data_IF_509727724334
#
_entry.id   IF_509727724334
#
_cell.length_a   1.000
_cell.length_b   1.000
_cell.length_c   1.000
_cell.angle_alpha   90.00
_cell.angle_beta   90.00
_cell.angle_gamma   90.00
#
_symmetry.space_group_name_H-M   'P 1'
#
loop_
_entity.id
_entity.type
_entity.pdbx_description
1 polymer ?
#
# COMPACT_ATOMS: atom_id res chain seq x y z
N UNK A 1 -8.07 -8.07 14.65
CA UNK A 1 -7.76 -8.31 13.32
C UNK A 1 -8.68 -7.63 12.64
N UNK A 2 -10.34 -7.97 13.11
CA UNK A 2 -11.29 -7.33 11.83
C UNK A 2 -11.76 -6.19 12.22
N UNK A 3 -11.41 -5.98 13.30
CA UNK A 3 -12.17 -4.07 13.64
C UNK A 3 -11.38 -3.25 12.71
N UNK A 4 -10.14 -3.15 12.69
CA UNK A 4 -8.80 -2.68 11.68
C UNK A 4 -9.44 -2.76 10.10
N UNK A 5 -9.44 -3.47 9.76
CA UNK A 5 -10.27 -4.14 8.24
C UNK A 5 -11.49 -3.86 8.28
N UNK A 6 -12.42 -3.82 8.98
CA UNK A 6 -14.36 -2.80 9.06
C UNK A 6 -13.51 -1.43 8.46
N UNK A 7 -12.65 -1.06 10.04
CA UNK A 7 -12.86 0.61 9.99
C UNK A 7 -11.89 1.00 8.66
N UNK A 8 -10.78 0.33 8.15
CA UNK A 8 -10.43 1.04 6.71
C UNK A 8 -11.28 0.79 5.37
N UNK A 9 -12.46 -0.30 5.43
CA UNK A 9 -13.26 -0.62 4.29
C UNK A 9 -12.77 -1.76 3.68
N UNK A 10 -12.04 -2.58 4.55
CA UNK A 10 -11.20 -3.54 3.55
C UNK A 10 -12.85 -4.76 3.72
N UNK A 11 -13.79 -4.80 4.47
CA UNK A 11 -14.25 -5.35 4.06
C UNK A 11 -15.49 -5.17 3.60
N UNK A 12 -15.68 -3.46 2.99
CA UNK A 12 -16.57 -3.33 2.49
C UNK A 12 -17.76 -3.06 3.44
N UNK A 13 -18.83 -3.79 3.13
CA UNK A 13 -20.06 -3.54 4.11
C UNK A 13 -20.41 -4.61 4.95
N UNK A 14 -18.60 -4.58 5.84
CA UNK A 14 -19.17 -5.48 6.88
C UNK A 14 -18.84 -6.93 6.21
N UNK A 15 -18.77 -7.28 5.36
CA UNK A 15 -18.36 -9.38 5.17
C UNK A 15 -17.17 -9.67 5.45
N UNK A 16 -17.00 -10.48 6.41
CA UNK A 16 -16.18 -11.16 6.41
C UNK A 16 -16.09 -13.34 6.10
N UNK A 17 -14.73 -13.68 5.62
CA UNK A 17 -14.93 -14.94 5.39
C UNK A 17 -13.55 -15.51 6.55
N UNK A 18 -13.99 -16.90 6.51
CA UNK A 18 -12.47 -17.83 7.20
C UNK A 18 -11.26 -17.22 6.89
N UNK A 19 -11.03 -16.81 5.56
CA UNK A 19 -9.79 -16.62 5.30
C UNK A 19 -9.16 -15.11 5.91
N UNK A 20 -10.51 -13.88 5.60
CA UNK A 20 -10.22 -12.65 6.53
C UNK A 20 -9.77 -12.69 7.77
N UNK A 21 -10.46 -13.70 8.57
CA UNK A 21 -10.53 -13.86 9.76
C UNK A 21 -9.26 -14.58 10.42
N UNK A 22 -8.64 -15.17 9.60
CA UNK A 22 -7.73 -16.25 9.66
C UNK A 22 -5.96 -14.88 9.43
N UNK A 23 -6.45 -14.09 8.72
CA UNK A 23 -5.27 -12.83 8.70
C UNK A 23 -4.39 -12.90 9.70
N UNK A 24 -2.66 -13.05 8.91
CA UNK A 24 -1.87 -12.46 9.75
C UNK A 24 -1.43 -11.02 9.46
N UNK A 25 -0.69 -10.13 9.75
CA UNK A 25 -0.63 -8.97 9.69
C UNK A 25 0.85 -9.06 8.73
N UNK A 26 1.07 -7.96 8.11
CA UNK A 26 2.45 -8.18 7.49
C UNK A 26 3.75 -7.68 8.30
N UNK A 27 4.95 -8.60 7.93
CA UNK A 27 5.76 -7.64 8.43
C UNK A 27 6.65 -6.68 7.88
N UNK A 28 6.78 -5.65 8.24
CA UNK A 28 7.94 -4.85 7.70
C UNK A 28 8.85 -4.33 8.08
N UNK A 29 10.10 -4.91 7.72
CA UNK A 29 11.47 -4.48 8.22
C UNK A 29 12.28 -3.57 7.32
N UNK A 30 12.95 -2.73 8.10
CA UNK A 30 13.69 -1.86 7.42
C UNK A 30 15.09 -2.16 7.61
N UNK A 31 15.51 -2.68 6.05
CA UNK A 31 17.05 -3.08 6.19
C UNK A 31 18.46 -2.36 6.47
N UNK A 32 19.29 -2.74 6.97
CA UNK A 32 20.68 -2.32 7.50
C UNK A 32 20.74 -1.88 8.71
N UNK A 33 21.99 -0.96 9.47
CA UNK A 33 22.37 -0.72 10.29
C UNK A 33 21.46 -0.73 11.33
N UNK A 34 20.97 -0.44 13.10
CA UNK A 34 20.79 0.23 13.88
C UNK A 34 21.45 0.45 14.94
N UNK A 35 21.56 1.31 15.79
CA UNK A 35 21.66 2.25 16.82
C UNK A 35 20.61 2.13 18.09
N UNK A 36 21.17 1.52 19.11
CA UNK A 36 20.06 1.60 19.92
C UNK A 36 18.92 1.06 19.84
N UNK A 37 18.44 0.06 18.64
CA UNK A 37 17.91 -0.53 18.07
C UNK A 37 16.88 0.57 17.28
N UNK A 38 16.83 1.25 16.84
CA UNK A 38 17.03 2.83 15.82
C UNK A 38 17.40 2.23 14.68
N UNK A 39 16.39 2.95 13.72
CA UNK A 39 17.48 2.78 12.12
C UNK A 39 17.45 4.15 12.25
N UNK A 40 18.83 4.71 11.95
CA UNK A 40 19.46 5.82 11.98
C UNK A 40 20.26 6.12 10.56
N UNK A 41 20.40 7.73 9.70
CA UNK A 41 20.92 7.82 8.78
C UNK A 41 20.80 8.95 8.60
N UNK A 42 22.28 9.62 7.65
CA UNK A 42 22.94 10.52 8.12
C UNK A 42 22.37 10.84 5.80
N UNK A 43 21.85 12.23 5.82
CA UNK A 43 22.00 12.53 4.23
C UNK A 43 22.20 14.16 4.11
N UNK A 44 22.46 14.16 3.08
CA UNK A 44 23.01 15.83 2.87
C UNK A 44 21.41 16.46 1.56
N UNK A 45 20.84 17.54 2.09
CA UNK A 45 20.11 18.75 1.10
C UNK A 45 20.47 18.21 -0.28
N UNK A 46 19.47 17.55 -1.31
CA UNK A 46 19.22 17.89 -2.41
C UNK A 46 19.91 16.28 -2.62
N UNK A 47 20.78 15.64 -1.92
CA UNK A 47 21.27 14.44 -2.43
C UNK A 47 20.34 13.10 -2.00
N UNK A 48 20.17 12.06 -3.12
CA UNK A 48 19.02 11.02 -2.50
C UNK A 48 19.80 10.56 -1.65
N UNK A 49 18.98 9.56 -1.23
CA UNK A 49 19.27 8.43 0.34
C UNK A 49 18.06 7.43 0.07
N UNK A 50 19.13 5.87 -0.70
CA UNK A 50 18.33 5.24 -0.85
C UNK A 50 18.56 4.23 0.11
N UNK A 51 17.36 2.93 0.51
CA UNK A 51 17.39 1.97 1.55
C UNK A 51 16.15 1.30 1.31
N UNK A 52 16.34 0.04 1.64
CA UNK A 52 15.55 -1.26 1.30
C UNK A 52 14.85 -1.68 2.27
N UNK A 53 13.83 -1.98 2.28
CA UNK A 53 13.02 -2.77 3.21
C UNK A 53 12.02 -3.33 2.58
N UNK A 54 12.52 -4.73 3.86
CA UNK A 54 11.39 -6.04 3.53
C UNK A 54 10.31 -6.70 3.87
N UNK A 55 9.29 -6.53 3.15
CA UNK A 55 8.34 -6.82 3.10
C UNK A 55 7.25 -8.33 3.16
N UNK A 56 6.70 -8.64 4.22
CA UNK A 56 6.49 -10.62 3.95
C UNK A 56 5.40 -10.37 4.29
N UNK A 57 4.46 -11.42 4.10
CA UNK A 57 2.96 -11.45 4.53
C UNK A 57 2.67 -12.87 4.00
N UNK A 58 1.51 -12.87 4.43
CA UNK A 58 0.91 -14.84 4.51
C UNK A 58 0.38 -14.99 3.30
N UNK A 59 -0.39 -13.97 2.28
CA UNK A 59 -1.16 -13.78 1.01
C UNK A 59 -2.41 -13.67 0.93
N UNK A 60 -3.01 -13.05 2.31
CA UNK A 60 -3.97 -13.18 2.95
C UNK A 60 -4.01 -11.46 3.04
N UNK A 61 -5.12 -10.88 2.29
CA UNK A 61 -6.15 -11.36 1.50
C UNK A 61 -5.48 -11.40 0.25
N UNK A 62 -6.14 -12.42 -0.26
CA UNK A 62 -5.36 -12.63 -1.92
C UNK A 62 -6.01 -11.35 -2.80
N UNK A 63 -4.89 -10.51 -2.95
CA UNK A 63 -5.20 -9.74 -4.00
C UNK A 63 -5.92 -10.24 -5.27
N UNK A 64 -7.51 -9.66 -5.73
CA UNK A 64 -8.06 -9.71 -6.88
C UNK A 64 -7.57 -9.05 -7.86
N UNK A 65 -6.98 -9.27 -9.08
CA UNK A 65 -6.50 -8.60 -9.96
C UNK A 65 -8.63 -7.81 -10.67
N UNK A 66 -8.41 -6.73 -11.55
CA UNK A 66 -9.47 -6.64 -12.09
C UNK A 66 -9.82 -7.30 -13.57
N UNK A 67 -8.47 -8.31 -14.30
CA UNK A 67 -8.33 -9.41 -14.62
C UNK A 67 -9.17 -10.76 -14.11
N UNK A 68 -8.29 -11.11 -13.30
CA UNK A 68 -9.16 -12.45 -12.07
C UNK A 68 -10.62 -11.73 -11.69
N UNK A 69 -11.35 -10.55 -11.61
CA UNK A 69 -12.22 -10.22 -11.82
C UNK A 69 -13.51 -10.40 -12.88
N UNK A 70 -12.61 -9.62 -13.94
CA UNK A 70 -13.34 -9.84 -15.10
C UNK A 70 -13.35 -11.43 -15.74
N UNK A 71 -12.73 -12.35 -15.31
CA UNK A 71 -12.89 -13.65 -15.62
C UNK A 71 -13.43 -14.59 -14.66
N UNK A 72 -14.12 -14.09 -13.38
CA UNK A 72 -14.95 -14.83 -12.30
C UNK A 72 -15.99 -14.72 -12.96
N UNK A 73 -16.67 -12.75 -13.45
CA UNK A 73 -17.86 -12.71 -13.71
C UNK A 73 -18.21 -13.55 -14.71
N UNK A 74 -17.34 -13.42 -15.88
CA UNK A 74 -17.58 -13.87 -17.13
C UNK A 74 -18.18 -15.41 -17.50
N UNK A 75 -17.52 -16.30 -16.26
CA UNK A 75 -17.88 -17.71 -15.84
C UNK A 75 -18.71 -18.27 -15.01
N UNK A 76 -19.58 -16.84 -14.08
CA UNK A 76 -20.54 -16.98 -13.40
C UNK A 76 -21.80 -16.18 -14.14
N UNK A 77 -21.23 -15.62 -15.96
CA UNK A 77 -22.18 -15.14 -16.59
C UNK A 77 -23.04 -16.24 -17.23
N UNK A 78 -22.61 -17.64 -17.47
CA UNK A 78 -22.96 -18.61 -18.40
C UNK A 78 -22.48 -18.44 -19.53
N UNK A 79 -22.60 -19.79 -20.17
CA UNK A 79 -21.80 -20.24 -21.49
C UNK A 79 -21.81 -19.00 -23.00
N UNK A 80 -22.17 -17.81 -22.71
CA UNK A 80 -22.30 -16.78 -23.89
C UNK A 80 -21.79 -15.63 -23.29
N UNK A 81 -21.29 -15.46 -21.93
CA UNK A 81 -20.89 -14.23 -21.58
C UNK A 81 -19.22 -14.17 -21.56
N UNK A 82 -18.99 -13.20 -22.26
CA UNK A 82 -17.28 -13.50 -22.83
C UNK A 82 -16.62 -12.64 -21.95
N UNK A 83 -15.11 -12.36 -21.53
CA UNK A 83 -14.83 -11.90 -20.76
C UNK A 83 -14.29 -10.27 -21.01
N UNK A 84 -14.64 -10.24 -22.58
CA UNK A 84 -14.90 -8.88 -23.46
C UNK A 84 -16.08 -8.29 -22.78
N UNK A 85 -16.90 -9.35 -22.73
CA UNK A 85 -18.72 -8.51 -22.67
C UNK A 85 -18.39 -7.76 -21.44
N UNK A 86 -17.87 -8.57 -20.35
CA UNK A 86 -17.87 -8.26 -19.03
C UNK A 86 -16.73 -7.22 -18.97
N UNK A 87 -15.49 -6.70 -19.45
CA UNK A 87 -15.08 -5.82 -19.54
C UNK A 87 -15.46 -4.54 -20.30
N UNK A 88 -16.32 -4.43 -21.29
CA UNK A 88 -17.13 -3.31 -21.83
C UNK A 88 -17.91 -2.91 -21.05
N UNK A 89 -18.72 -4.18 -20.53
CA UNK A 89 -19.53 -3.74 -19.57
C UNK A 89 -19.51 -2.71 -18.41
N UNK A 90 -17.91 -3.30 -17.92
CA UNK A 90 -17.65 -2.89 -16.46
C UNK A 90 -17.31 -1.15 -16.65
N UNK A 91 -16.62 -1.15 -18.20
CA UNK A 91 -15.97 0.38 -18.60
C UNK A 91 -16.81 1.52 -18.57
N UNK A 92 -18.55 0.53 -19.05
CA UNK A 92 -19.68 1.86 -19.05
C UNK A 92 -20.36 2.11 -17.80
N UNK A 93 -20.05 1.15 -16.92
CA UNK A 93 -20.31 1.15 -15.18
C UNK A 93 -20.23 2.23 -14.53
N UNK A 94 -20.85 3.56 -14.16
CA UNK A 94 -19.97 4.62 -13.17
C UNK A 94 -19.93 3.45 -11.65
N UNK A 95 -19.14 3.21 -11.39
CA UNK A 95 -18.60 2.04 -10.24
C UNK A 95 -19.20 2.98 -8.89
N UNK A 96 -20.38 2.15 -8.74
CA UNK A 96 -21.15 1.78 -7.15
C UNK A 96 -20.44 1.44 -6.34
N UNK A 97 -20.18 1.99 -5.13
CA UNK A 97 -19.42 2.03 -3.71
C UNK A 97 -20.24 2.62 -2.61
N UNK A 98 -20.90 1.61 -2.39
CA UNK A 98 -22.03 1.99 -1.52
C UNK A 98 -21.34 2.39 0.11
N UNK A 99 -20.47 2.02 0.00
CA UNK A 99 -19.34 2.45 1.31
C UNK A 99 -18.19 2.72 0.63
N UNK A 100 -17.36 3.08 1.46
CA UNK A 100 -15.45 3.36 1.27
C UNK A 100 -15.20 1.93 1.53
N UNK A 101 -14.52 2.03 0.18
CA UNK A 101 -13.66 0.43 -0.10
C UNK A 101 -12.23 0.56 -0.08
N UNK A 102 -11.69 -0.52 0.66
CA UNK A 102 -10.15 -0.29 0.62
C UNK A 102 -10.05 -1.13 -0.55
N UNK A 103 -9.01 -1.49 -1.58
CA UNK A 103 -8.51 -2.64 -2.29
C UNK A 103 -7.76 -3.18 -1.63
N UNK A 104 -7.86 -4.62 -1.20
CA UNK A 104 -7.34 -5.76 -0.69
C UNK A 104 -5.89 -5.79 -1.66
N UNK A 105 -4.65 -5.21 -1.12
CA UNK A 105 -3.90 -5.80 -1.84
C UNK A 105 -2.27 -5.53 -0.70
N UNK A 106 -0.99 -6.29 -1.41
CA UNK A 106 -0.01 -5.72 -0.59
C UNK A 106 0.54 -4.89 -0.90
N UNK A 107 0.97 -3.50 0.03
CA UNK A 107 1.82 -2.59 -0.42
C UNK A 107 2.73 -2.01 0.54
N UNK A 108 3.43 -1.22 0.25
CA UNK A 108 4.58 -0.18 0.67
C UNK A 108 3.97 0.97 0.95
N UNK A 109 4.41 1.87 2.11
CA UNK A 109 4.25 2.96 1.88
C UNK A 109 5.27 4.28 2.74
N UNK A 110 6.11 4.73 2.63
CA UNK A 110 6.93 5.49 3.25
C UNK A 110 6.59 7.06 3.14
N UNK A 111 6.63 7.63 4.48
CA UNK A 111 5.68 8.98 4.30
C UNK A 111 6.42 9.46 5.74
N UNK A 112 6.61 10.93 5.53
CA UNK A 112 7.38 12.11 6.50
C UNK A 112 6.25 11.43 7.98
N UNK A 113 6.63 11.21 9.01
CA UNK A 113 6.11 11.52 10.17
C UNK A 113 6.62 12.88 11.02
N UNK A 114 7.87 13.00 10.81
CA UNK A 114 8.04 14.68 11.63
C UNK A 114 9.14 14.98 10.58
N UNK A 115 9.32 16.41 10.53
CA UNK A 115 10.37 17.27 9.24
C UNK A 115 9.99 18.47 9.48
N UNK A 116 10.63 19.22 9.28
CA UNK A 116 11.22 20.90 8.93
C UNK A 116 10.74 20.89 7.88
N UNK A 117 10.64 20.28 6.53
CA UNK A 117 11.01 20.84 5.15
C UNK A 117 10.25 19.86 4.06
N UNK A 118 9.88 20.04 3.02
CA UNK A 118 9.74 19.34 1.87
C UNK A 118 10.79 18.10 1.73
N UNK A 119 10.08 16.79 1.63
CA UNK A 119 10.54 15.19 1.36
C UNK A 119 10.09 15.06 0.14
N UNK A 120 10.24 14.30 -1.21
CA UNK A 120 9.99 13.60 -2.08
C UNK A 120 10.61 11.96 -1.89
N UNK A 121 9.76 11.06 -2.63
CA UNK A 121 9.97 9.24 -2.55
C UNK A 121 9.93 9.78 -4.14
N UNK A 122 10.70 8.67 -3.94
CA UNK A 122 11.05 7.52 -5.57
C UNK A 122 11.26 6.31 -4.95
N UNK A 123 9.86 5.23 -6.22
CA UNK A 123 9.21 5.96 -6.34
C UNK A 123 7.95 6.07 -5.56
N UNK A 124 6.82 6.78 -6.23
CA UNK A 124 5.82 7.82 -5.71
C UNK A 124 5.21 6.79 -4.45
N UNK A 125 4.81 7.02 -3.35
CA UNK A 125 4.70 5.86 -2.38
C UNK A 125 2.88 6.19 -2.55
N UNK A 126 2.04 4.80 -2.13
CA UNK A 126 0.64 4.91 -2.00
C UNK A 126 0.23 5.62 -0.55
N UNK A 127 -0.91 6.36 -0.82
CA UNK A 127 -1.35 6.77 0.81
C UNK A 127 -1.71 5.64 1.69
N UNK A 128 -1.40 6.32 2.84
CA UNK A 128 -2.06 5.46 3.87
C UNK A 128 -3.21 5.70 4.47
N UNK A 129 -3.61 6.23 4.47
CA UNK A 129 -5.03 7.27 4.74
C UNK A 129 -6.11 7.54 3.65
N UNK A 130 -7.63 7.59 3.88
CA UNK A 130 -8.65 7.51 3.16
C UNK A 130 -8.43 8.90 2.15
N UNK A 131 -8.25 8.39 1.22
CA UNK A 131 -8.54 9.51 -0.21
C UNK A 131 -9.13 8.59 -1.57
N UNK A 132 -10.56 9.22 -1.65
CA UNK A 132 -11.20 8.34 -2.82
C UNK A 132 -11.32 8.85 -3.80
N UNK A 133 -10.33 10.30 -4.15
CA UNK A 133 -10.53 10.56 -5.12
C UNK A 133 -9.88 10.05 -6.42
N UNK A 134 -10.57 10.26 -7.75
CA UNK A 134 -9.87 9.33 -8.76
C UNK A 134 -8.31 9.48 -9.17
N UNK A 135 -7.05 8.55 -9.39
CA UNK A 135 -5.61 9.17 -9.39
C UNK A 135 -5.11 9.93 -7.85
N UNK A 136 -5.92 9.56 -6.94
CA UNK A 136 -4.89 9.70 -6.13
C UNK A 136 -3.79 9.24 -5.33
N UNK A 137 -3.28 8.17 -6.34
CA UNK A 137 -2.39 7.06 -5.37
C UNK A 137 -2.87 6.84 -3.99
N UNK A 138 -3.77 5.56 -4.01
CA UNK A 138 -4.57 5.70 -2.87
C UNK A 138 -5.29 4.25 -3.19
N UNK A 139 -5.32 3.67 -2.30
CA UNK A 139 -6.01 2.21 -2.25
C UNK A 139 -7.49 2.35 -2.02
N UNK A 140 -7.98 3.64 -1.48
CA UNK A 140 -9.39 3.84 -1.76
C UNK A 140 -9.81 4.59 -3.01
N UNK A 141 -8.70 5.38 -3.40
CA UNK A 141 -9.19 5.93 -4.71
C UNK A 141 -9.40 4.93 -6.22
N UNK A 142 -10.68 5.46 -7.06
CA UNK A 142 -10.87 4.78 -8.33
C UNK A 142 -9.79 4.50 -8.81
N UNK A 143 -9.39 3.25 -9.38
CA UNK A 143 -8.37 3.16 -10.85
C UNK A 143 -7.09 2.92 -9.78
N UNK A 144 -7.09 3.19 -8.64
CA UNK A 144 -6.00 2.75 -8.15
C UNK A 144 -5.31 1.22 -8.36
N UNK A 145 -3.98 1.01 -8.73
CA UNK A 145 -3.46 -0.50 -8.44
C UNK A 145 -2.45 -0.81 -7.55
N UNK A 146 -2.17 -1.88 -7.03
CA UNK A 146 -0.95 -1.98 -6.02
C UNK A 146 0.26 -1.92 -6.86
N UNK A 147 1.32 -1.15 -6.33
CA UNK A 147 2.57 -1.30 -6.85
C UNK A 147 2.77 -2.83 -6.73
N UNK A 148 3.89 -3.00 -7.76
CA UNK A 148 4.96 -4.35 -7.44
C UNK A 148 5.89 -4.72 -6.28
N UNK A 149 5.33 -5.73 -5.98
CA UNK A 149 6.33 -6.23 -4.82
C UNK A 149 7.08 -7.69 -5.24
N UNK A 150 8.47 -7.46 -5.00
CA UNK A 150 9.39 -8.34 -5.73
C UNK A 150 9.12 -9.53 -4.96
N UNK A 151 9.70 -10.71 -5.47
CA UNK A 151 9.14 -11.66 -4.97
C UNK A 151 9.96 -12.59 -3.90
N UNK A 152 11.03 -11.67 -3.40
CA UNK A 152 11.69 -11.66 -2.39
C UNK A 152 11.62 -10.98 -1.20
N UNK A 153 10.46 -9.67 -1.67
CA UNK A 153 9.91 -8.97 -0.62
C UNK A 153 10.59 -7.58 -0.19
N UNK A 154 12.11 -7.78 -1.31
CA UNK A 154 13.33 -6.69 -1.24
C UNK A 154 12.90 -5.17 -2.03
N UNK A 155 12.15 -4.34 -1.42
CA UNK A 155 11.76 -3.08 -2.08
C UNK A 155 12.68 -2.27 -1.80
N UNK A 156 13.28 -1.35 -2.69
CA UNK A 156 13.91 -0.17 -2.94
C UNK A 156 13.62 0.84 -2.87
N UNK A 157 13.53 2.20 -2.03
CA UNK A 157 13.08 3.21 -2.06
C UNK A 157 14.08 4.41 -2.09
N UNK A 158 14.32 5.57 -2.33
CA UNK A 158 14.62 6.89 -2.38
C UNK A 158 14.34 8.08 -2.19
N UNK A 159 14.52 8.68 -0.89
CA UNK A 159 14.24 9.86 -0.32
C UNK A 159 15.23 10.86 -0.89
N UNK A 160 14.64 12.01 -1.20
CA UNK A 160 15.46 13.67 -1.03
C UNK A 160 15.05 14.25 -0.53
N UNK A 161 15.77 15.26 0.37
CA UNK A 161 15.18 16.19 1.22
C UNK A 161 15.76 17.56 0.57
N UNK A 162 14.49 18.54 0.91
CA UNK A 162 15.07 19.89 0.48
C UNK A 162 15.60 20.79 1.55
N UNK A 163 15.56 20.58 3.04
CA UNK A 163 16.04 21.25 4.18
C UNK A 163 16.92 20.78 4.82
N UNK A 164 17.72 20.93 5.98
CA UNK A 164 18.56 20.27 6.49
C UNK A 164 17.71 20.11 7.80
N UNK A 165 17.90 18.73 8.69
CA UNK A 165 17.04 18.92 9.80
C UNK A 165 17.16 17.79 10.34
N UNK A 166 16.04 17.46 11.70
CA UNK A 166 15.85 16.00 11.82
C UNK A 166 14.35 15.42 11.48
N UNK A 167 14.72 14.48 10.08
CA UNK A 167 13.14 13.72 10.51
C UNK A 167 13.24 12.23 10.81
N UNK A 168 11.63 12.40 10.99
CA UNK A 168 11.36 10.74 11.45
C UNK A 168 10.19 10.36 10.03
N UNK A 169 11.25 9.39 9.61
CA UNK A 169 10.26 8.53 8.33
C UNK A 169 9.21 7.44 9.16
N UNK A 170 8.02 7.27 8.24
CA UNK A 170 7.60 5.93 8.76
C UNK A 170 6.97 4.89 7.64
N UNK A 171 7.61 3.90 7.82
CA UNK A 171 6.70 3.06 6.49
C UNK A 171 6.03 2.19 7.04
N UNK A 172 5.04 1.56 5.58
CA UNK A 172 3.64 0.96 6.21
C UNK A 172 3.85 0.42 5.71
N UNK A 173 3.46 -1.12 5.81
CA UNK A 173 3.24 -2.80 4.86
C UNK A 173 1.81 -2.56 5.74
N UNK A 174 1.27 -3.02 4.40
CA UNK A 174 -0.84 -3.16 4.15
C UNK A 174 -0.37 -4.50 3.45
N UNK A 175 -1.66 -5.00 3.63
CA UNK A 175 -2.15 -6.27 3.20
C UNK A 175 -3.69 -5.96 2.74
N UNK A 176 -3.94 -4.84 3.05
CA UNK A 176 -5.34 -4.42 2.83
C UNK A 176 -6.16 -4.32 4.03
N UNK A 177 -6.59 -5.65 5.09
CA UNK A 177 -6.81 -5.51 6.39
C UNK A 177 -6.19 -5.32 7.19
N UNK A 178 -4.77 -5.80 7.44
CA UNK A 178 -3.89 -5.05 8.72
C UNK A 178 -2.69 -4.27 7.87
N UNK A 179 -1.97 -3.90 8.84
CA UNK A 179 -0.65 -3.49 9.18
C UNK A 179 0.49 -3.65 9.74
N UNK A 180 2.04 -3.04 9.48
CA UNK A 180 2.68 -2.80 10.18
C UNK A 180 3.76 -1.97 9.89
N UNK A 181 4.42 -1.05 10.86
CA UNK A 181 5.05 -0.51 10.71
C UNK A 181 6.11 -0.03 10.91
N UNK A 182 7.51 0.31 10.25
CA UNK A 182 8.78 0.42 10.87
C UNK A 182 8.92 1.76 10.82
N UNK A 183 10.50 2.17 11.01
CA UNK A 183 10.70 3.75 11.05
C UNK A 183 11.99 4.02 11.09
N UNK A 184 12.36 5.43 10.67
CA UNK A 184 13.95 5.63 10.51
C UNK A 184 14.32 7.63 10.70
N UNK A 185 15.09 7.35 11.82
CA UNK A 185 15.47 8.64 11.63
C UNK A 185 16.62 9.12 10.83
N UNK A 186 16.34 10.46 10.02
CA UNK A 186 17.52 10.56 9.24
C UNK A 186 17.44 12.20 9.57
N UNK A 187 19.26 12.21 9.95
CA UNK A 187 20.07 13.71 10.00
C UNK A 187 19.91 13.82 8.82
N UNK A 188 19.78 15.26 8.20
CA UNK A 188 19.91 16.05 6.91
C UNK A 188 20.85 16.92 7.21
N UNK A 189 22.10 17.44 6.42
CA UNK A 189 22.51 17.83 6.80
C UNK A 189 23.17 19.23 5.47
N UNK A 190 23.47 20.43 5.15
CA UNK A 190 24.01 20.96 4.05
C UNK A 190 24.72 19.74 3.23
#
# INVERSE_FOLDING_TARGET
NMVIASETGALGAGTSSPESRANTAPVTTLRGDMVDGKHMRTARVGRPLSFTTQLTDDGIPKTTTRVEMIKAMAAQGGPFVTEEMVQRQMALRIPWQPTVGKINALYLSWNVYRGAGKVTFDPPQPKVWEDTRPGSNSPWGLSWSPPYIPADGMIETTVTFEEPGEYVLWGRGDDGMLYHDAYMTVTVRE
#
